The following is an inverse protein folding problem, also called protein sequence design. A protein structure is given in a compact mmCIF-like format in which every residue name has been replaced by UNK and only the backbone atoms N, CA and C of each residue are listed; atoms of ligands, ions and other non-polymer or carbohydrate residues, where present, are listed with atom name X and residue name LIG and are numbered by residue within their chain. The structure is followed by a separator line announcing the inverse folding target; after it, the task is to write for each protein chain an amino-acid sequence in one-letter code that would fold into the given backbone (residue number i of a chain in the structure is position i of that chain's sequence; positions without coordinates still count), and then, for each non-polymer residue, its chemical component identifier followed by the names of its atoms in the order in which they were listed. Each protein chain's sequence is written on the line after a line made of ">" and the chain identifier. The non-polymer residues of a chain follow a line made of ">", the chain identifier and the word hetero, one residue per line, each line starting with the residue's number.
data_IF_758204828565
#
_entry.id   IF_758204828565
#
_cell.length_a   1.000
_cell.length_b   1.000
_cell.length_c   1.000
_cell.angle_alpha   90.00
_cell.angle_beta   90.00
_cell.angle_gamma   90.00
#
_symmetry.space_group_name_H-M   'P 1'
#
loop_
_entity.id
_entity.type
_entity.pdbx_description
1 polymer ?
#
# COMPACT_ATOMS: atom_id res chain seq x y z
N UNK A 1 -14.11 -12.39 -11.72
CA UNK A 1 -15.74 -11.89 -12.48
C UNK A 1 -15.75 -11.33 -13.55
N UNK A 2 -14.99 -10.56 -13.42
CA UNK A 2 -15.25 -9.96 -15.40
C UNK A 2 -15.19 -10.90 -16.63
N UNK A 3 -14.29 -11.82 -16.33
CA UNK A 3 -13.68 -12.67 -17.78
C UNK A 3 -15.23 -13.61 -17.22
N UNK A 4 -16.16 -14.11 -16.41
CA UNK A 4 -17.03 -14.93 -16.49
C UNK A 4 -18.45 -13.57 -16.93
N UNK A 5 -18.31 -12.71 -16.35
CA UNK A 5 -19.49 -11.49 -16.73
C UNK A 5 -19.04 -11.42 -18.24
N UNK A 6 -18.12 -11.08 -18.91
CA UNK A 6 -17.60 -11.30 -20.82
C UNK A 6 -18.05 -12.29 -21.16
N UNK A 7 -17.88 -13.63 -20.81
CA UNK A 7 -18.58 -14.91 -21.04
C UNK A 7 -19.99 -14.98 -21.45
N UNK A 8 -20.55 -14.17 -20.26
CA UNK A 8 -22.77 -14.07 -20.20
C UNK A 8 -22.78 -13.14 -21.13
N UNK A 9 -22.44 -12.15 -21.28
CA UNK A 9 -22.19 -11.33 -22.03
C UNK A 9 -21.97 -11.69 -23.74
N UNK A 10 -20.92 -12.27 -24.02
CA UNK A 10 -21.03 -13.56 -25.50
C UNK A 10 -22.48 -14.11 -25.83
N UNK A 11 -22.51 -14.97 -24.80
CA UNK A 11 -23.52 -15.30 -24.90
C UNK A 11 -25.19 -14.81 -25.27
N UNK A 12 -25.06 -14.04 -24.59
CA UNK A 12 -26.10 -12.51 -24.42
C UNK A 12 -26.47 -12.03 -25.67
N UNK A 13 -24.89 -11.97 -26.58
CA UNK A 13 -25.21 -11.36 -27.95
C UNK A 13 -25.42 -12.11 -29.07
N UNK A 14 -25.23 -13.63 -28.37
CA UNK A 14 -25.38 -14.83 -29.47
C UNK A 14 -26.92 -15.09 -29.46
N UNK A 15 -27.67 -15.07 -28.07
CA UNK A 15 -28.94 -15.41 -27.89
C UNK A 15 -29.94 -14.23 -28.72
N UNK A 16 -29.41 -12.98 -28.44
CA UNK A 16 -30.79 -12.12 -28.57
C UNK A 16 -29.95 -11.38 -30.12
N UNK A 17 -28.80 -11.96 -30.83
CA UNK A 17 -28.87 -12.51 -32.46
C UNK A 17 -29.43 -13.08 -33.15
N UNK A 18 -30.28 -13.89 -32.56
CA UNK A 18 -31.13 -14.80 -33.36
C UNK A 18 -32.96 -14.64 -32.78
N UNK A 19 -33.10 -13.28 -32.28
CA UNK A 19 -34.45 -13.23 -31.52
C UNK A 19 -34.52 -11.61 -32.50
N UNK A 20 -35.50 -11.51 -33.08
CA UNK A 20 -36.52 -10.43 -33.11
C UNK A 20 -36.60 -9.12 -32.76
N UNK A 21 -36.44 -9.61 -30.97
CA UNK A 21 -36.51 -8.49 -30.63
C UNK A 21 -36.24 -8.53 -29.05
N UNK A 22 -35.44 -7.62 -28.29
CA UNK A 22 -34.05 -7.81 -27.47
C UNK A 22 -34.56 -8.72 -26.12
N UNK A 23 -33.93 -9.58 -25.43
CA UNK A 23 -34.38 -10.20 -24.91
C UNK A 23 -33.80 -9.19 -23.21
N UNK A 24 -35.04 -9.79 -22.43
CA UNK A 24 -34.57 -8.94 -20.78
C UNK A 24 -34.56 -10.34 -19.94
N UNK A 25 -33.25 -10.36 -19.40
CA UNK A 25 -32.93 -11.42 -18.89
C UNK A 25 -33.29 -11.18 -16.96
N UNK A 26 -33.28 -9.93 -16.93
CA UNK A 26 -33.67 -9.43 -15.77
C UNK A 26 -35.58 -9.85 -15.12
N UNK A 27 -35.94 -8.41 -14.41
CA UNK A 27 -37.22 -8.59 -14.48
C UNK A 27 -37.91 -7.25 -14.72
N UNK A 28 -39.34 -7.04 -14.72
CA UNK A 28 -39.92 -5.76 -15.23
C UNK A 28 -39.02 -4.58 -14.52
N UNK A 29 -38.62 -4.87 -13.23
CA UNK A 29 -38.36 -3.42 -12.44
C UNK A 29 -36.91 -3.39 -12.67
N UNK A 30 -36.05 -4.50 -12.61
CA UNK A 30 -34.59 -4.07 -13.18
C UNK A 30 -34.21 -4.98 -14.15
N UNK A 31 -34.72 -4.32 -15.50
CA UNK A 31 -33.93 -4.68 -17.01
C UNK A 31 -32.71 -5.09 -16.72
N UNK A 32 -32.14 -6.81 -17.49
CA UNK A 32 -31.27 -6.94 -17.67
C UNK A 32 -30.39 -7.22 -19.04
N UNK A 33 -30.25 -6.17 -19.88
CA UNK A 33 -29.78 -6.64 -21.65
C UNK A 33 -28.44 -6.53 -21.38
N UNK A 34 -28.37 -6.77 -22.54
CA UNK A 34 -26.42 -6.99 -23.32
C UNK A 34 -25.77 -5.50 -23.06
N UNK A 35 -26.72 -4.36 -23.16
CA UNK A 35 -26.47 -3.05 -23.67
C UNK A 35 -26.23 -2.70 -21.08
N UNK A 36 -26.68 -3.35 -20.38
CA UNK A 36 -26.60 -3.07 -19.35
C UNK A 36 -25.93 -3.84 -18.94
N UNK A 37 -25.26 -4.69 -19.26
CA UNK A 37 -24.46 -6.00 -18.79
C UNK A 37 -22.89 -5.12 -19.13
N UNK A 38 -23.05 -4.91 -20.62
CA UNK A 38 -21.48 -4.34 -20.94
C UNK A 38 -21.34 -2.88 -20.46
N UNK A 39 -22.06 -2.13 -20.02
CA UNK A 39 -22.27 -0.72 -19.55
C UNK A 39 -21.30 -1.19 -17.71
N UNK A 40 -21.94 -2.33 -16.82
CA UNK A 40 -21.81 -2.60 -15.73
C UNK A 40 -19.78 -3.50 -15.55
N UNK A 41 -19.39 -4.08 -16.74
CA UNK A 41 -18.30 -4.41 -16.83
C UNK A 41 -17.43 -3.39 -17.39
N UNK A 42 -17.82 -2.63 -18.25
CA UNK A 42 -17.31 -1.33 -18.23
C UNK A 42 -16.66 -0.05 -16.94
N UNK A 43 -17.68 -0.06 -16.62
CA UNK A 43 -17.49 0.71 -15.32
C UNK A 43 -16.95 -0.38 -14.31
N UNK A 44 -16.57 -1.61 -14.16
CA UNK A 44 -16.04 -1.82 -13.32
C UNK A 44 -14.37 -1.98 -13.34
N UNK A 45 -14.41 -2.11 -14.79
CA UNK A 45 -12.87 -2.42 -15.65
C UNK A 45 -11.98 -1.03 -15.43
N UNK A 46 -13.01 0.05 -15.74
CA UNK A 46 -12.50 1.37 -15.53
C UNK A 46 -12.27 1.54 -14.15
N UNK A 47 -13.03 1.63 -12.95
CA UNK A 47 -12.76 1.31 -11.53
C UNK A 47 -11.29 0.80 -10.91
N UNK A 48 -11.33 -0.60 -11.70
CA UNK A 48 -10.37 -1.76 -11.22
C UNK A 48 -9.03 -0.66 -11.94
N UNK A 49 -8.72 -0.31 -13.16
CA UNK A 49 -7.70 0.57 -13.66
C UNK A 49 -7.43 1.52 -12.26
N UNK A 50 -8.59 2.46 -12.19
CA UNK A 50 -8.33 3.97 -11.03
C UNK A 50 -7.68 3.27 -9.65
N UNK A 51 -8.04 2.33 -9.26
CA UNK A 51 -7.86 0.87 -8.26
C UNK A 51 -6.56 0.94 -8.16
N UNK A 52 -5.65 0.43 -9.49
CA UNK A 52 -4.67 -0.31 -9.27
C UNK A 52 -3.58 1.27 -9.57
N UNK A 53 -3.79 2.32 -10.04
CA UNK A 53 -3.76 3.29 -10.25
C UNK A 53 -3.03 3.99 -8.89
N UNK A 54 -4.22 4.62 -8.19
CA UNK A 54 -4.13 4.81 -6.29
C UNK A 54 -3.19 3.90 -6.20
N UNK A 55 -3.19 2.42 -6.08
CA UNK A 55 -2.19 1.57 -5.29
C UNK A 55 -0.95 2.11 -5.49
N UNK A 56 -0.54 2.05 -7.17
CA UNK A 56 0.73 2.69 -7.53
C UNK A 56 1.31 3.36 -7.15
N UNK A 57 0.38 4.83 -6.70
CA UNK A 57 1.01 5.79 -6.59
C UNK A 57 1.13 5.63 -4.74
N UNK A 58 0.31 4.75 -4.34
CA UNK A 58 0.49 5.20 -2.95
C UNK A 58 2.06 3.88 -2.08
N UNK A 59 2.08 2.90 -3.21
CA UNK A 59 3.51 2.44 -3.25
C UNK A 59 4.14 3.19 -3.19
N UNK A 60 4.31 4.09 -4.28
CA UNK A 60 5.53 5.09 -4.53
C UNK A 60 5.82 5.98 -3.63
N UNK A 61 4.97 6.54 -2.93
CA UNK A 61 4.64 7.30 -1.62
C UNK A 61 5.06 6.85 -0.41
N UNK A 62 5.29 5.45 -0.41
CA UNK A 62 5.78 4.84 1.05
C UNK A 62 7.25 4.73 0.92
N UNK A 63 7.48 4.28 -0.43
CA UNK A 63 8.92 3.94 -0.93
C UNK A 63 9.68 5.58 -0.48
N UNK A 64 9.22 6.35 -0.74
CA UNK A 64 9.95 7.65 -0.59
C UNK A 64 9.69 8.06 0.89
N UNK A 65 8.58 7.49 1.59
CA UNK A 65 8.72 8.18 3.12
C UNK A 65 9.99 6.91 3.91
N UNK A 66 9.72 5.87 3.66
CA UNK A 66 10.76 4.82 4.33
C UNK A 66 12.52 5.19 3.84
N UNK A 67 12.49 5.89 2.30
CA UNK A 67 13.65 6.75 2.25
C UNK A 67 13.97 7.81 3.09
N UNK A 68 13.45 9.05 3.26
CA UNK A 68 13.23 10.20 3.97
C UNK A 68 13.11 9.83 5.49
N UNK A 69 12.27 8.57 6.02
CA UNK A 69 12.90 7.87 7.48
C UNK A 69 14.28 7.60 7.72
N UNK A 70 14.61 7.02 6.88
CA UNK A 70 16.36 6.44 6.58
C UNK A 70 17.10 7.69 7.14
N UNK A 71 16.94 8.58 5.99
CA UNK A 71 17.52 10.04 5.85
C UNK A 71 17.56 10.57 7.30
N UNK A 72 16.66 10.52 7.86
CA UNK A 72 15.97 11.19 9.12
C UNK A 72 16.99 10.58 10.55
N UNK A 73 16.71 9.22 10.67
CA UNK A 73 17.58 8.15 11.20
C UNK A 73 18.89 8.31 11.21
N UNK A 74 19.67 8.32 10.19
CA UNK A 74 21.11 8.66 10.26
C UNK A 74 21.50 10.30 10.37
N UNK A 75 20.49 11.11 10.47
CA UNK A 75 20.48 12.55 11.10
C UNK A 75 20.92 12.52 12.71
N UNK A 76 19.70 11.66 13.09
CA UNK A 76 19.50 11.64 14.92
C UNK A 76 20.86 10.59 14.86
N UNK A 77 21.44 9.91 14.29
CA UNK A 77 22.48 9.20 14.80
C UNK A 77 23.99 10.17 14.90
N UNK A 78 23.94 11.19 13.54
CA UNK A 78 24.84 11.72 13.34
C UNK A 78 25.02 13.15 14.77
N UNK A 79 23.63 13.18 15.19
CA UNK A 79 23.43 14.33 16.44
C UNK A 79 24.31 13.49 17.31
N UNK A 80 23.38 12.57 18.19
CA UNK A 80 24.59 11.87 18.67
C UNK A 80 26.02 11.43 19.37
N UNK A 81 26.39 11.53 17.98
CA UNK A 81 27.87 11.07 17.42
C UNK A 81 28.91 12.68 18.16
N UNK A 82 28.04 13.70 17.63
CA UNK A 82 28.26 15.04 17.40
C UNK A 82 28.48 15.42 19.01
N UNK A 83 27.49 15.24 19.85
CA UNK A 83 27.51 15.40 21.29
C UNK A 83 28.27 14.72 22.21
N UNK A 84 28.66 13.21 21.45
CA UNK A 84 29.70 12.39 22.18
C UNK A 84 30.66 13.05 21.94
N UNK A 85 30.90 13.89 20.62
CA UNK A 85 32.20 14.72 20.59
C UNK A 85 32.90 15.89 20.96
N UNK A 86 31.36 16.70 21.67
CA UNK A 86 31.47 17.92 22.11
C UNK A 86 31.33 18.17 23.79
N UNK A 87 30.52 17.04 23.96
CA UNK A 87 30.72 17.13 25.58
C UNK A 87 30.76 15.38 26.48
N UNK A 88 30.85 14.83 25.63
CA UNK A 88 31.26 13.26 25.68
C UNK A 88 30.03 12.71 26.11
N UNK A 89 30.47 11.22 26.42
CA UNK A 89 29.01 10.33 26.43
C UNK A 89 28.76 9.89 27.76
N UNK A 90 28.95 10.76 28.94
CA UNK A 90 28.53 10.57 30.09
C UNK A 90 28.13 11.63 30.62
N UNK A 91 27.98 12.74 29.56
CA UNK A 91 27.48 14.23 29.94
C UNK A 91 25.79 14.54 29.98
N UNK A 92 25.23 15.20 30.70
CA UNK A 92 23.82 15.71 30.82
C UNK A 92 23.14 15.90 29.71
N UNK A 93 23.64 16.60 28.68
CA UNK A 93 23.40 16.99 27.46
C UNK A 93 23.27 16.09 26.44
N UNK A 94 24.02 14.59 26.22
CA UNK A 94 23.75 13.66 25.46
C UNK A 94 22.84 12.81 25.75
N UNK A 95 22.47 12.34 27.54
CA UNK A 95 21.27 12.03 28.04
C UNK A 95 20.15 13.17 27.69
N UNK A 96 20.34 14.08 27.78
CA UNK A 96 18.63 14.98 26.90
C UNK A 96 18.44 14.88 25.54
N UNK A 97 19.41 14.32 24.56
CA UNK A 97 19.04 14.44 23.64
C UNK A 97 18.95 12.79 23.18
N UNK A 98 18.57 12.03 24.00
CA UNK A 98 18.04 10.60 24.48
C UNK A 98 19.43 9.37 24.22
N UNK A 99 20.61 9.82 24.59
CA UNK A 99 21.68 8.92 24.49
C UNK A 99 21.19 8.36 25.98
N UNK A 100 22.40 7.23 26.15
CA UNK A 100 22.27 6.76 27.39
C UNK A 100 23.27 6.55 27.28
N UNK A 101 24.07 7.54 29.08
CA UNK A 101 25.40 8.01 29.90
C UNK A 101 26.52 6.48 29.69
N UNK A 102 27.81 6.49 29.19
CA UNK A 102 28.06 5.48 29.70
C UNK A 102 28.15 4.97 31.07
N UNK A 103 27.82 5.42 32.20
CA UNK A 103 27.98 5.15 33.10
C UNK A 103 26.46 4.22 33.54
N UNK A 104 25.65 4.94 32.54
CA UNK A 104 24.43 4.14 33.04
C UNK A 104 23.93 2.78 31.78
N UNK A 105 24.99 2.84 31.07
CA UNK A 105 24.83 1.59 30.11
C UNK A 105 25.14 0.22 30.88
N UNK A 106 24.51 -0.91 30.66
CA UNK A 106 24.19 -1.99 31.13
C UNK A 106 25.77 -2.82 30.58
N UNK A 107 26.42 -3.17 30.95
CA UNK A 107 27.99 -3.58 30.58
C UNK A 107 27.54 -5.28 30.37
N UNK A 108 28.25 -5.75 29.20
CA UNK A 108 27.91 -6.97 28.62
C UNK A 108 29.48 -8.03 29.80
N UNK A 109 28.23 -9.43 30.44
CA UNK A 109 28.97 -9.73 31.50
C UNK A 109 29.56 -11.16 30.36
N UNK A 110 31.13 -11.56 30.22
CA UNK A 110 31.42 -12.28 29.11
C UNK A 110 31.62 -13.56 30.12
N UNK A 111 30.65 -14.77 29.57
CA UNK A 111 31.13 -15.99 29.76
C UNK A 111 32.50 -16.51 30.27
N UNK A 112 32.99 -16.78 31.81
CA UNK A 112 34.67 -17.74 31.62
C UNK A 112 34.80 -18.37 30.23
N UNK A 113 35.68 -19.20 29.82
CA UNK A 113 35.91 -19.47 28.70
C UNK A 113 35.80 -21.21 29.43
N UNK A 114 35.76 -22.05 28.85
CA UNK A 114 36.03 -23.47 29.89
C UNK A 114 37.20 -24.35 29.47
#
# INVERSE_FOLDING_TARGET
>A
IVEKAESRLNGMQVIDGKQETPVNYGNSKVPLTVVQMAAQIAVVESKRSDYNKALKAADEQSNIMDAEEKKLNDMCTIVLAAAVSEFGDDSDEYEQLGGTRKSDRKKPVRKPKA
#
